data_IF_258944200068
#
_entry.id   IF_258944200068
#
_cell.length_a   1.000
_cell.length_b   1.000
_cell.length_c   1.000
_cell.angle_alpha   90.00
_cell.angle_beta   90.00
_cell.angle_gamma   90.00
#
_symmetry.space_group_name_H-M   'P 1'
#
loop_
_entity.id
_entity.type
_entity.pdbx_description
1 polymer ?
#
# COMPACT_ATOMS: atom_id res chain seq x y z
N UNK A 1 -29.49 -30.60 70.87
CA UNK A 1 -28.80 -30.59 69.28
C UNK A 1 -28.35 -29.56 68.53
N UNK A 2 -27.45 -28.89 68.75
CA UNK A 2 -27.01 -28.08 68.07
C UNK A 2 -26.18 -28.63 66.72
N UNK A 3 -26.89 -27.96 65.41
CA UNK A 3 -25.86 -28.30 64.21
C UNK A 3 -25.47 -27.32 63.68
N UNK A 4 -24.36 -27.53 63.65
CA UNK A 4 -22.98 -26.34 63.08
C UNK A 4 -23.22 -26.47 61.85
N UNK A 5 -22.37 -24.98 61.02
CA UNK A 5 -22.45 -24.68 59.88
C UNK A 5 -21.81 -25.43 58.46
N UNK A 6 -21.94 -24.73 57.27
CA UNK A 6 -20.87 -23.93 56.37
C UNK A 6 -21.44 -23.61 55.45
N UNK A 7 -20.76 -22.82 54.97
CA UNK A 7 -21.42 -21.77 53.38
C UNK A 7 -20.57 -23.14 52.55
N UNK A 8 -21.43 -23.14 51.50
CA UNK A 8 -20.81 -23.49 50.29
C UNK A 8 -20.22 -22.20 49.54
N UNK A 9 -18.91 -22.52 49.81
CA UNK A 9 -17.93 -22.08 49.00
C UNK A 9 -17.16 -22.79 48.04
N UNK A 10 -17.97 -22.60 46.80
CA UNK A 10 -17.09 -22.62 45.76
C UNK A 10 -15.83 -22.91 45.49
N UNK A 11 -15.60 -23.86 45.01
CA UNK A 11 -14.35 -24.35 44.44
C UNK A 11 -14.07 -23.15 43.56
N UNK A 12 -13.42 -21.83 43.63
CA UNK A 12 -12.90 -21.43 42.70
C UNK A 12 -11.36 -21.89 42.78
N UNK A 13 -11.30 -21.90 41.27
CA UNK A 13 -9.68 -22.09 41.03
C UNK A 13 -8.88 -23.25 41.09
N UNK A 14 -8.44 -24.25 40.35
CA UNK A 14 -7.55 -24.98 40.83
C UNK A 14 -6.79 -24.49 39.25
N UNK A 15 -5.42 -24.37 39.73
CA UNK A 15 -4.45 -23.77 38.45
C UNK A 15 -4.28 -25.32 38.10
N UNK A 16 -4.18 -25.49 36.61
CA UNK A 16 -3.86 -26.80 36.51
C UNK A 16 -2.02 -26.99 36.99
N UNK A 17 -1.92 -27.93 37.42
CA UNK A 17 -0.88 -29.01 37.85
C UNK A 17 0.20 -28.49 36.75
N UNK A 18 1.33 -28.28 37.20
CA UNK A 18 2.70 -27.78 36.53
C UNK A 18 3.11 -29.10 35.74
N UNK A 19 2.94 -30.00 34.91
CA UNK A 19 3.30 -31.06 34.50
C UNK A 19 2.93 -31.56 32.92
N UNK A 20 2.36 -30.92 32.64
CA UNK A 20 1.79 -31.18 31.04
C UNK A 20 0.51 -29.85 30.68
N UNK A 21 -0.01 -28.70 31.26
CA UNK A 21 -1.41 -28.00 30.74
C UNK A 21 -0.94 -27.15 29.48
N UNK A 22 0.11 -27.38 29.40
CA UNK A 22 0.65 -26.64 28.03
C UNK A 22 0.39 -27.62 26.50
N UNK A 23 0.42 -28.98 26.65
CA UNK A 23 0.07 -29.53 25.56
C UNK A 23 -1.75 -29.41 25.11
N UNK A 24 -2.14 -29.43 26.40
CA UNK A 24 -3.62 -29.41 26.14
C UNK A 24 -3.92 -28.34 25.43
N UNK A 25 -3.63 -26.92 25.19
CA UNK A 25 -3.23 -25.05 25.01
C UNK A 25 -2.67 -25.43 23.62
N UNK A 26 -2.12 -26.58 23.17
CA UNK A 26 -1.24 -26.34 22.25
C UNK A 26 -1.93 -26.88 20.93
N UNK A 27 -2.15 -27.95 21.18
CA UNK A 27 -3.43 -28.33 20.19
C UNK A 27 -4.45 -27.68 19.39
N UNK A 28 -5.04 -26.98 20.04
CA UNK A 28 -6.14 -26.16 19.40
C UNK A 28 -5.28 -25.04 18.53
N UNK A 29 -4.40 -24.39 18.48
CA UNK A 29 -3.40 -23.07 18.34
C UNK A 29 -2.61 -23.75 17.23
N UNK A 30 -2.40 -25.17 17.45
CA UNK A 30 -1.49 -26.24 16.30
C UNK A 30 -2.62 -26.04 15.26
N UNK A 31 -3.74 -26.30 15.60
CA UNK A 31 -4.51 -26.44 14.93
C UNK A 31 -4.95 -25.38 13.81
N UNK A 32 -5.51 -24.33 14.35
CA UNK A 32 -5.78 -23.14 13.51
C UNK A 32 -4.58 -22.61 13.47
N UNK A 33 -3.40 -22.70 13.67
CA UNK A 33 -2.00 -21.98 12.99
C UNK A 33 -1.79 -22.89 11.80
N UNK A 34 -1.89 -24.16 11.95
CA UNK A 34 -1.69 -25.32 10.78
C UNK A 34 -3.04 -24.57 9.38
N UNK A 35 -4.13 -24.05 9.58
CA UNK A 35 -5.09 -23.90 8.78
C UNK A 35 -5.12 -22.22 8.83
N UNK A 36 -3.98 -21.15 9.26
CA UNK A 36 -3.85 -19.71 9.05
C UNK A 36 -3.28 -19.43 7.16
N UNK A 37 -2.06 -20.64 6.84
CA UNK A 37 -1.87 -20.53 5.65
C UNK A 37 -3.12 -20.31 4.44
N UNK A 38 -3.79 -21.17 4.89
CA UNK A 38 -4.98 -21.84 3.81
C UNK A 38 -6.14 -20.61 3.92
N UNK A 39 -6.39 -19.74 5.24
CA UNK A 39 -7.59 -18.95 5.28
C UNK A 39 -6.60 -17.39 4.63
N UNK A 40 -5.47 -17.27 4.69
CA UNK A 40 -4.84 -15.89 4.18
C UNK A 40 -4.26 -16.31 3.24
N UNK A 41 -4.34 -17.45 2.50
CA UNK A 41 -4.16 -17.98 1.11
C UNK A 41 -5.43 -17.35 0.32
N UNK A 42 -6.59 -18.37 1.03
CA UNK A 42 -7.91 -17.91 0.30
C UNK A 42 -8.37 -16.19 0.17
N UNK A 43 -8.34 -15.57 1.63
CA UNK A 43 -8.58 -14.28 1.88
C UNK A 43 -7.71 -13.23 0.58
N UNK A 44 -5.91 -13.66 0.59
CA UNK A 44 -5.28 -12.67 -0.55
C UNK A 44 -6.28 -13.22 -2.03
N UNK A 45 -6.06 -14.72 -2.00
CA UNK A 45 -6.99 -14.91 -3.68
C UNK A 45 -8.15 -14.15 -4.16
N UNK A 46 -9.23 -14.44 -2.92
CA UNK A 46 -10.30 -13.70 -2.64
C UNK A 46 -10.45 -12.40 -3.05
N UNK A 47 -9.83 -11.68 -2.61
CA UNK A 47 -9.81 -10.11 -2.20
C UNK A 47 -8.76 -9.72 -2.67
N UNK A 48 -8.05 -10.22 -3.55
CA UNK A 48 -6.87 -9.54 -4.44
C UNK A 48 -6.75 -8.30 -5.03
N UNK A 49 -8.19 -8.20 -5.83
CA UNK A 49 -8.82 -7.28 -6.46
C UNK A 49 -8.95 -6.19 -5.61
N UNK A 50 -9.99 -5.63 -4.85
CA UNK A 50 -9.93 -4.89 -3.33
C UNK A 50 -8.85 -4.28 -3.02
N UNK A 51 -7.98 -5.20 -2.19
CA UNK A 51 -6.56 -5.08 -2.31
C UNK A 51 -5.66 -4.58 -2.57
N UNK A 52 -5.62 -4.95 -3.67
CA UNK A 52 -4.76 -3.94 -5.13
C UNK A 52 -5.51 -2.69 -4.86
N UNK A 53 -6.68 -2.32 -5.20
CA UNK A 53 -7.43 -1.07 -5.25
C UNK A 53 -7.32 -0.40 -3.71
N UNK A 54 -7.03 -0.85 -2.57
CA UNK A 54 -7.32 -0.37 -1.50
C UNK A 54 -5.38 0.35 -1.30
N UNK A 55 -4.84 -0.70 -1.28
CA UNK A 55 -3.36 -0.72 -1.67
C UNK A 55 -3.04 0.82 -2.44
N UNK A 56 -3.70 0.76 -3.60
CA UNK A 56 -2.80 1.61 -4.50
C UNK A 56 -4.08 3.28 -3.99
N UNK A 57 -4.70 3.48 -3.23
CA UNK A 57 -5.32 4.68 -2.50
C UNK A 57 -4.32 4.66 -1.31
N UNK A 58 -4.40 4.00 -0.53
CA UNK A 58 -3.24 4.15 0.53
C UNK A 58 -1.58 4.45 0.21
N UNK A 59 -1.55 3.77 -1.07
CA UNK A 59 0.03 4.04 -1.91
C UNK A 59 -0.05 5.66 -2.46
N UNK A 60 -1.39 5.86 -2.87
CA UNK A 60 -1.55 7.52 -3.35
C UNK A 60 -1.41 8.51 -2.25
N UNK A 61 -2.50 8.00 -1.77
CA UNK A 61 -2.16 9.13 -0.15
C UNK A 61 -0.84 9.17 0.94
N UNK A 62 -0.21 8.09 0.41
CA UNK A 62 1.29 8.18 0.81
C UNK A 62 2.15 8.96 0.04
N UNK A 63 2.07 8.69 -1.13
CA UNK A 63 2.16 9.62 -2.37
C UNK A 63 2.58 10.89 -1.91
N UNK A 64 1.33 11.65 -1.68
CA UNK A 64 0.85 12.63 -1.84
C UNK A 64 1.63 13.08 -0.13
N UNK A 65 1.45 12.38 0.94
CA UNK A 65 2.13 13.05 1.97
C UNK A 65 3.61 13.13 2.06
N UNK A 66 4.43 12.45 0.82
CA UNK A 66 5.54 12.25 0.61
C UNK A 66 5.90 13.54 -0.08
N UNK A 67 5.43 13.98 -1.15
CA UNK A 67 5.61 14.92 -1.96
C UNK A 67 5.22 16.66 -1.23
N UNK A 68 4.08 16.36 -0.25
CA UNK A 68 3.78 17.33 0.35
C UNK A 68 5.45 17.79 1.41
N UNK A 69 5.72 16.46 1.87
CA UNK A 69 6.97 16.53 3.14
C UNK A 69 8.30 17.07 2.37
N UNK A 70 8.72 16.54 1.32
CA UNK A 70 9.59 16.99 -0.26
C UNK A 70 9.21 18.86 -0.11
N UNK A 71 8.01 19.23 -0.77
CA UNK A 71 7.76 20.31 -0.43
C UNK A 71 8.16 21.30 0.69
N UNK A 72 7.89 21.03 1.57
CA UNK A 72 8.14 21.61 2.81
C UNK A 72 9.08 21.93 2.96
N UNK A 73 10.45 20.59 2.61
CA UNK A 73 11.80 20.60 2.96
C UNK A 73 12.59 21.47 2.25
N UNK A 74 11.89 21.48 1.01
CA UNK A 74 12.69 22.50 -0.16
C UNK A 74 12.59 23.65 0.54
N UNK A 75 11.40 24.33 0.86
CA UNK A 75 10.74 25.79 1.75
C UNK A 75 11.58 25.93 2.48
N UNK A 76 12.26 24.81 3.41
CA UNK A 76 12.73 24.80 4.43
C UNK A 76 14.65 25.53 3.95
N UNK A 77 14.96 25.09 3.43
CA UNK A 77 16.09 25.78 2.40
C UNK A 77 16.29 26.81 1.36
N UNK A 78 16.74 27.57 1.96
CA UNK A 78 16.54 28.88 1.80
C UNK A 78 16.86 29.18 -0.08
N UNK A 79 18.00 28.23 -0.08
CA UNK A 79 18.55 28.47 -2.00
C UNK A 79 17.51 27.50 -2.79
N UNK A 80 16.64 26.30 -2.30
CA UNK A 80 16.71 25.22 -2.75
C UNK A 80 15.16 25.74 -3.49
N UNK A 81 14.21 26.12 -3.02
CA UNK A 81 13.38 26.82 -3.93
C UNK A 81 13.77 27.69 -4.67
N UNK A 82 14.08 28.89 -4.98
CA UNK A 82 14.45 29.71 -5.84
C UNK A 82 15.67 29.08 -7.28
N UNK A 83 16.40 28.16 -6.63
CA UNK A 83 17.28 27.52 -8.05
C UNK A 83 15.97 26.37 -8.35
N UNK A 84 15.24 25.32 -8.17
CA UNK A 84 14.37 24.86 -8.66
C UNK A 84 13.26 25.81 -9.40
N UNK A 85 12.67 26.85 -9.13
CA UNK A 85 12.15 27.95 -10.25
C UNK A 85 13.55 28.09 -11.69
N UNK A 86 14.58 28.73 -11.29
CA UNK A 86 15.44 29.14 -12.21
C UNK A 86 15.29 27.55 -13.25
N UNK A 87 15.75 26.16 -12.65
CA UNK A 87 15.77 25.57 -13.40
C UNK A 87 14.25 25.09 -14.34
N UNK A 88 13.44 25.06 -13.28
CA UNK A 88 11.84 25.07 -14.19
C UNK A 88 11.84 25.87 -15.26
N UNK A 89 12.27 26.89 -15.00
CA UNK A 89 12.00 28.25 -16.50
C UNK A 89 12.82 27.49 -17.29
N UNK A 90 14.28 27.51 -16.68
CA UNK A 90 15.37 27.03 -17.83
C UNK A 90 14.73 26.04 -18.84
N UNK A 91 14.44 24.67 -18.10
CA UNK A 91 13.98 24.05 -19.29
C UNK A 91 12.73 24.30 -19.18
N UNK A 92 11.51 24.71 -19.12
CA UNK A 92 10.49 25.49 -19.75
C UNK A 92 10.48 25.89 -21.03
N UNK A 93 11.42 26.81 -20.63
CA UNK A 93 11.51 27.89 -21.80
C UNK A 93 12.53 26.87 -22.93
N UNK A 94 13.39 26.21 -22.71
CA UNK A 94 14.24 25.43 -23.85
C UNK A 94 13.63 24.57 -23.71
N UNK A 95 12.66 23.87 -23.53
CA UNK A 95 11.61 22.83 -24.14
C UNK A 95 10.78 23.09 -24.92
N UNK A 96 9.76 24.53 -24.87
CA UNK A 96 9.11 25.25 -25.76
C UNK A 96 9.92 25.82 -26.87
N UNK A 97 10.83 26.00 -26.62
CA UNK A 97 12.05 26.58 -27.95
C UNK A 97 12.21 25.07 -28.82
N UNK A 98 13.00 24.42 -28.25
CA UNK A 98 13.16 22.73 -28.40
C UNK A 98 12.00 22.00 -29.40
N UNK A 99 10.72 21.66 -28.81
CA UNK A 99 10.03 20.94 -29.00
C UNK A 99 8.65 21.65 -29.39
N UNK A 100 8.15 22.81 -29.47
CA UNK A 100 7.06 23.33 -29.64
C UNK A 100 7.57 24.65 -31.02
N UNK A 101 8.27 24.93 -30.82
CA UNK A 101 8.29 26.16 -32.28
C UNK A 101 9.31 25.40 -33.35
N UNK A 102 9.92 24.55 -32.73
CA UNK A 102 10.80 23.76 -34.08
C UNK A 102 10.06 22.73 -34.85
N UNK A 103 9.53 22.71 -36.22
CA UNK A 103 8.90 21.73 -36.69
C UNK A 103 8.77 20.52 -36.76
N UNK A 104 10.35 20.37 -37.05
CA UNK A 104 10.40 18.73 -37.29
C UNK A 104 10.58 18.00 -35.35
N UNK A 105 11.15 18.85 -34.66
CA UNK A 105 10.86 18.26 -33.28
C UNK A 105 9.54 18.20 -32.37
N UNK A 106 8.88 18.91 -32.92
CA UNK A 106 7.00 19.03 -32.70
C UNK A 106 6.40 17.91 -33.66
N UNK A 107 6.74 17.28 -34.76
CA UNK A 107 6.48 16.19 -35.23
C UNK A 107 7.09 14.84 -34.58
N UNK A 108 8.13 15.18 -34.02
CA UNK A 108 8.93 13.80 -33.17
C UNK A 108 7.81 13.56 -31.58
N UNK A 109 7.83 14.81 -31.38
CA UNK A 109 7.14 14.74 -29.96
C UNK A 109 5.83 14.64 -29.91
N UNK A 110 5.13 14.66 -31.17
CA UNK A 110 3.46 14.40 -31.11
C UNK A 110 3.76 13.02 -31.32
N UNK A 111 4.09 12.52 -32.54
CA UNK A 111 4.78 11.12 -32.67
C UNK A 111 4.94 9.97 -31.29
N UNK A 112 5.81 10.06 -30.86
CA UNK A 112 5.87 9.78 -28.88
C UNK A 112 4.90 9.66 -28.43
N UNK A 113 4.60 11.16 -27.84
CA UNK A 113 3.01 10.84 -27.22
C UNK A 113 2.15 9.93 -27.43
N UNK A 114 1.79 9.98 -29.30
CA UNK A 114 1.02 9.21 -29.36
C UNK A 114 1.10 7.96 -29.18
N UNK A 115 2.02 6.92 -29.49
CA UNK A 115 2.74 5.91 -29.14
C UNK A 115 2.80 5.38 -27.80
N UNK A 116 3.16 6.92 -26.65
CA UNK A 116 2.95 6.45 -25.26
C UNK A 116 1.72 6.40 -24.86
N UNK A 117 0.56 7.33 -25.53
CA UNK A 117 -0.85 7.29 -25.24
C UNK A 117 -0.98 5.57 -25.83
N UNK A 118 -0.89 5.06 -26.62
CA UNK A 118 -1.89 3.90 -27.32
C UNK A 118 -0.77 2.54 -26.42
N UNK A 119 0.52 2.68 -25.35
CA UNK A 119 0.69 1.76 -25.09
C UNK A 119 0.31 1.67 -23.63
N UNK A 120 -0.35 2.62 -22.92
CA UNK A 120 -1.03 2.82 -21.37
C UNK A 120 -2.16 2.84 -21.45
N UNK A 121 -2.83 3.24 -23.08
CA UNK A 121 -4.51 3.18 -22.88
C UNK A 121 -4.88 1.62 -23.00
N UNK A 122 -3.99 0.89 -23.92
CA UNK A 122 -4.25 -0.17 -24.57
C UNK A 122 -4.94 0.14 -25.94
N UNK A 123 -4.28 -0.57 -26.95
CA UNK A 123 -5.07 -0.17 -28.28
C UNK A 123 -6.30 -0.76 -28.14
N UNK A 124 -7.22 -0.25 -28.10
CA UNK A 124 -8.86 -0.51 -28.73
C UNK A 124 -9.27 -1.07 -30.24
N UNK A 125 -7.66 -1.57 -30.89
CA UNK A 125 -8.09 -2.01 -32.64
C UNK A 125 -8.08 -3.47 -32.41
N UNK A 126 -8.73 -4.48 -31.75
CA UNK A 126 -9.23 -5.35 -32.34
C UNK A 126 -8.95 -5.98 -33.97
N UNK A 127 -7.55 -6.36 -34.08
CA UNK A 127 -7.78 -6.94 -35.54
C UNK A 127 -8.80 -8.36 -35.53
N UNK A 128 -9.88 -7.45 -36.71
CA UNK A 128 -10.78 -8.46 -37.06
C UNK A 128 -10.55 -8.62 -38.30
N UNK A 129 -9.64 -9.42 -39.19
CA UNK A 129 -9.44 -10.37 -40.03
C UNK A 129 -10.52 -11.71 -39.89
#
# INVERSE_FOLDING_TARGET
MNSEPSGAISPADQPPSSDRPWQEWLEPVSEFLSKLPDYLGKFFSDYKQPLITLGLIVAGIITVKLTLALLSAINDVPLLAPVFELVGIGYTGWFVYRYLLQSKTRSELVQEFNSLKSEVLGNSESKSS
#
